data_IF_812556157280
#
_entry.id   IF_812556157280
#
_cell.length_a   1.000
_cell.length_b   1.000
_cell.length_c   1.000
_cell.angle_alpha   90.00
_cell.angle_beta   90.00
_cell.angle_gamma   90.00
#
_symmetry.space_group_name_H-M   'P 1'
#
loop_
_entity.id
_entity.type
_entity.pdbx_description
1 polymer ?
#
# COMPACT_ATOMS: atom_id res chain seq x y z
N UNK A 1 11.14 -15.22 -7.37
CA UNK A 1 9.40 -14.99 -7.39
C UNK A 1 8.17 -15.60 -6.67
N UNK A 2 7.69 -15.25 -6.38
CA UNK A 2 6.91 -15.28 -5.10
C UNK A 2 5.21 -15.69 -5.91
N UNK A 3 4.09 -16.11 -5.38
CA UNK A 3 2.45 -15.80 -6.06
C UNK A 3 2.38 -14.83 -4.92
N UNK A 4 1.20 -13.84 -5.58
CA UNK A 4 0.77 -12.87 -4.87
C UNK A 4 -0.26 -13.46 -3.81
N UNK A 5 -0.89 -14.76 -3.28
CA UNK A 5 -1.29 -14.75 -2.47
C UNK A 5 -0.24 -14.96 -1.39
N UNK A 6 0.79 -15.44 -1.91
CA UNK A 6 1.45 -15.65 -0.15
C UNK A 6 2.43 -14.82 0.07
N UNK A 7 1.90 -13.09 -0.94
CA UNK A 7 2.48 -12.01 -0.42
C UNK A 7 2.00 -11.47 1.11
N UNK A 8 2.93 -10.84 1.65
CA UNK A 8 3.04 -9.70 2.30
C UNK A 8 1.24 -8.43 2.14
N UNK A 9 0.81 -8.22 3.29
CA UNK A 9 -0.24 -7.09 3.15
C UNK A 9 0.94 -5.81 3.48
N UNK A 10 0.23 -4.80 2.49
CA UNK A 10 0.85 -3.55 2.95
C UNK A 10 2.70 -3.52 2.23
N UNK A 11 2.92 -4.41 1.88
CA UNK A 11 4.55 -4.53 1.22
C UNK A 11 4.48 -4.35 -0.50
N UNK A 12 5.54 -3.99 -0.58
CA UNK A 12 5.54 -3.15 -2.10
C UNK A 12 6.15 -4.32 -2.83
N UNK A 13 5.87 -5.17 -3.69
CA UNK A 13 5.97 -6.17 -4.70
C UNK A 13 6.20 -5.40 -6.41
N UNK A 14 7.05 -5.84 -7.10
CA UNK A 14 6.82 -5.57 -8.68
C UNK A 14 6.22 -6.86 -9.01
N UNK A 15 4.91 -6.38 -10.07
CA UNK A 15 4.67 -7.53 -11.07
C UNK A 15 5.36 -8.02 -11.80
N UNK A 16 5.85 -9.61 -12.09
CA UNK A 16 6.75 -10.41 -12.89
C UNK A 16 5.71 -10.87 -14.36
N UNK A 17 5.04 -11.25 -13.91
CA UNK A 17 3.68 -12.47 -14.89
C UNK A 17 2.68 -12.46 -14.62
N UNK A 18 1.82 -12.97 -15.63
CA UNK A 18 0.64 -13.82 -15.15
C UNK A 18 0.30 -14.73 -16.08
N UNK A 19 0.35 -16.17 -14.94
CA UNK A 19 0.15 -17.74 -15.84
C UNK A 19 -1.09 -18.16 -15.72
N UNK A 20 -2.35 -17.01 -16.83
CA UNK A 20 -3.55 -17.43 -16.92
C UNK A 20 -3.77 -16.73 -18.29
N UNK A 21 -4.98 -16.53 -18.55
CA UNK A 21 -5.91 -17.21 -20.05
C UNK A 21 -5.27 -15.41 -21.13
N UNK A 22 -5.42 -16.01 -21.91
CA UNK A 22 -4.77 -15.04 -23.02
C UNK A 22 -5.69 -13.63 -22.61
N UNK A 23 -7.05 -13.89 -22.58
CA UNK A 23 -8.17 -12.64 -22.39
C UNK A 23 -7.99 -11.80 -21.07
N UNK A 24 -7.59 -12.25 -19.58
CA UNK A 24 -7.62 -11.68 -18.40
C UNK A 24 -6.24 -11.09 -18.63
N UNK A 25 -5.10 -11.85 -19.24
CA UNK A 25 -3.61 -11.15 -19.74
C UNK A 25 -3.83 -10.01 -20.32
N UNK A 26 -4.74 -9.71 -21.56
CA UNK A 26 -5.29 -8.22 -22.07
C UNK A 26 -5.64 -7.09 -20.96
N UNK A 27 -6.47 -7.86 -20.46
CA UNK A 27 -7.43 -7.39 -19.55
C UNK A 27 -6.45 -6.46 -18.42
N UNK A 28 -5.91 -6.86 -17.69
CA UNK A 28 -4.43 -6.79 -16.76
C UNK A 28 -3.93 -5.56 -17.27
N UNK A 29 -3.47 -6.02 -18.35
CA UNK A 29 -2.14 -4.82 -19.29
C UNK A 29 -2.60 -3.63 -19.66
N UNK A 30 -4.23 -3.79 -19.89
CA UNK A 30 -4.75 -2.56 -20.54
C UNK A 30 -5.60 -1.82 -19.10
N UNK A 31 -5.47 -2.14 -17.89
CA UNK A 31 -5.30 -1.71 -16.33
C UNK A 31 -4.33 -0.72 -16.42
N UNK A 32 -3.27 -1.51 -16.70
CA UNK A 32 -1.53 -0.81 -16.69
C UNK A 32 -0.66 -1.65 -15.60
N UNK A 33 -1.04 -2.98 -15.82
CA UNK A 33 -0.54 -4.13 -14.68
C UNK A 33 0.39 -4.53 -15.87
N UNK A 34 1.80 -4.20 -15.77
CA UNK A 34 2.89 -4.93 -16.28
C UNK A 34 4.09 -4.80 -16.06
N UNK A 35 4.58 -6.04 -16.65
CA UNK A 35 6.18 -6.36 -15.83
C UNK A 35 7.11 -4.96 -15.38
N UNK A 36 7.47 -5.05 -14.07
CA UNK A 36 7.88 -4.24 -13.55
C UNK A 36 6.93 -3.59 -12.42
N UNK A 37 5.48 -3.10 -12.89
CA UNK A 37 4.81 -2.12 -12.31
C UNK A 37 4.52 -2.29 -10.52
N UNK A 38 5.12 -1.46 -9.63
CA UNK A 38 4.98 -1.34 -8.33
C UNK A 38 3.26 -1.73 -7.70
N UNK A 39 3.39 -2.75 -7.59
CA UNK A 39 2.22 -3.07 -6.81
C UNK A 39 1.94 -3.56 -5.42
N UNK A 40 0.61 -3.32 -4.29
CA UNK A 40 0.50 -3.41 -3.09
C UNK A 40 -0.74 -4.61 -3.00
N UNK A 41 -0.81 -5.59 -2.23
CA UNK A 41 -1.51 -6.34 -1.43
C UNK A 41 -2.05 -5.38 -0.86
N UNK A 42 -3.48 -4.75 -0.47
CA UNK A 42 -3.90 -4.47 0.41
C UNK A 42 -4.87 -5.61 1.31
N UNK A 43 -5.15 -6.26 0.83
CA UNK A 43 -5.80 -7.54 1.78
C UNK A 43 -5.75 -8.98 0.69
N UNK A 44 -5.63 -9.93 1.73
CA UNK A 44 -5.60 -11.00 1.40
C UNK A 44 -6.04 -12.02 2.54
N UNK A 45 -7.35 -12.39 2.31
CA UNK A 45 -8.64 -13.28 3.19
C UNK A 45 -9.03 -14.21 2.05
N UNK A 46 -8.71 -15.42 2.53
CA UNK A 46 -9.10 -16.61 2.33
C UNK A 46 -10.58 -16.58 1.80
N UNK A 47 -11.78 -15.56 2.24
CA UNK A 47 -13.01 -15.78 2.52
C UNK A 47 -13.55 -14.78 1.35
N UNK A 48 -12.43 -13.55 1.10
CA UNK A 48 -13.00 -12.02 0.40
C UNK A 48 -11.70 -12.38 -0.69
N UNK A 49 -11.98 -11.85 -1.81
CA UNK A 49 -11.14 -11.22 -2.74
C UNK A 49 -10.00 -10.42 -2.51
N UNK A 50 -8.72 -10.68 -2.97
CA UNK A 50 -7.87 -10.52 -2.74
C UNK A 50 -7.50 -8.69 -3.23
N UNK A 51 -7.27 -7.91 -2.74
CA UNK A 51 -6.99 -6.27 -3.41
C UNK A 51 -6.15 -6.34 -3.54
N UNK A 52 -5.54 -6.07 -4.81
CA UNK A 52 -4.40 -5.64 -5.44
C UNK A 52 -4.75 -4.10 -5.32
N UNK A 53 -3.40 -3.58 -5.27
CA UNK A 53 -3.30 -1.61 -5.69
C UNK A 53 -2.03 -1.71 -6.35
N UNK A 54 -2.52 -0.67 -7.63
CA UNK A 54 -1.03 -0.35 -8.75
C UNK A 54 -1.61 0.89 -9.05
N UNK A 55 -0.99 1.91 -9.26
CA UNK A 55 -0.90 3.24 -9.98
C UNK A 55 -2.44 3.77 -9.33
N UNK A 56 -2.84 4.25 -8.37
CA UNK A 56 -4.03 4.46 -7.81
C UNK A 56 -5.32 3.38 -7.87
N UNK A 57 -4.97 2.57 -8.90
CA UNK A 57 -6.44 1.86 -9.31
C UNK A 57 -6.49 0.50 -8.14
N UNK A 58 -7.79 0.22 -7.76
CA UNK A 58 -7.97 -0.84 -6.50
C UNK A 58 -8.32 -2.03 -7.66
N UNK A 59 -8.06 -3.24 -7.80
CA UNK A 59 -8.41 -4.55 -8.26
C UNK A 59 -8.79 -5.48 -6.98
N UNK A 60 -10.26 -6.25 -6.99
CA UNK A 60 -10.32 -7.53 -6.79
C UNK A 60 -10.11 -8.57 -6.98
N UNK A 61 -9.30 -9.78 -6.87
CA UNK A 61 -8.81 -10.56 -7.49
C UNK A 61 -9.61 -11.79 -6.60
N UNK A 62 -9.77 -12.92 -7.22
CA UNK A 62 -10.49 -14.20 -6.47
C UNK A 62 -8.54 -14.60 -6.78
N UNK A 63 -9.09 -16.08 -5.56
CA UNK A 63 -7.63 -16.39 -4.63
C UNK A 63 -7.17 -17.42 -6.46
N UNK A 64 -7.97 -18.02 -7.46
CA UNK A 64 -7.56 -18.35 -8.41
C UNK A 64 -6.95 -17.44 -9.62
N UNK A 65 -7.32 -16.51 -9.50
CA UNK A 65 -6.76 -15.25 -10.51
C UNK A 65 -5.75 -15.16 -10.03
N UNK A 66 -5.17 -14.76 -8.46
CA UNK A 66 -4.34 -14.36 -8.02
C UNK A 66 -3.08 -15.23 -7.78
N UNK A 67 -3.48 -16.85 -7.52
CA UNK A 67 -2.19 -17.63 -7.87
C UNK A 67 -1.56 -17.68 -9.30
N UNK A 68 -2.09 -16.92 -10.04
CA UNK A 68 -1.58 -17.28 -11.44
C UNK A 68 -0.28 -16.15 -11.37
N UNK A 69 -0.88 -15.22 -10.64
CA UNK A 69 0.00 -13.93 -10.67
C UNK A 69 1.32 -14.25 -9.47
N UNK A 70 2.58 -13.70 -10.58
CA UNK A 70 3.88 -13.74 -10.35
C UNK A 70 4.45 -12.82 -9.86
N UNK A 71 5.05 -11.96 -8.54
CA UNK A 71 5.82 -10.73 -8.41
C UNK A 71 6.99 -10.92 -7.33
N UNK A 72 7.68 -10.29 -7.79
CA UNK A 72 9.40 -10.28 -7.00
C UNK A 72 8.95 -8.78 -5.79
N UNK A 73 10.06 -9.59 -5.07
CA UNK A 73 10.24 -7.78 -3.80
C UNK A 73 10.66 -6.94 -4.65
N UNK A 74 10.14 -5.66 -4.34
CA UNK A 74 10.44 -4.47 -5.00
C UNK A 74 11.82 -3.82 -4.42
N UNK A 75 12.91 -3.15 -5.44
CA UNK A 75 13.97 -2.89 -4.82
C UNK A 75 13.35 -1.14 -4.66
N UNK A 76 14.20 -0.93 -3.50
CA UNK A 76 13.44 0.72 -2.90
C UNK A 76 13.96 1.54 -3.98
N UNK A 77 14.80 1.35 -4.63
CA UNK A 77 15.30 2.52 -6.05
C UNK A 77 14.22 2.57 -7.15
N UNK A 78 13.89 1.87 -7.53
CA UNK A 78 12.78 1.26 -8.58
C UNK A 78 10.96 1.04 -8.25
N UNK A 79 10.85 1.55 -6.99
CA UNK A 79 9.41 1.52 -6.58
C UNK A 79 8.78 2.61 -6.65
N UNK A 80 9.53 4.04 -6.73
CA UNK A 80 9.28 5.12 -6.37
C UNK A 80 9.07 5.91 -5.38
N UNK A 81 10.18 5.24 -4.36
CA UNK A 81 9.27 5.09 -2.52
C UNK A 81 8.45 5.27 -2.04
N UNK A 82 8.12 4.32 -2.37
CA UNK A 82 6.50 3.72 -1.86
C UNK A 82 7.08 2.90 -0.50
N UNK A 83 6.32 3.16 0.84
CA UNK A 83 6.85 2.54 1.85
C UNK A 83 5.68 2.74 2.93
N UNK A 84 5.94 2.24 3.81
CA UNK A 84 4.65 2.32 5.02
C UNK A 84 4.75 3.23 5.79
N UNK A 85 3.81 4.00 6.23
CA UNK A 85 3.88 5.35 6.93
C UNK A 85 4.93 5.35 8.42
N UNK A 86 4.64 4.00 8.95
CA UNK A 86 5.53 3.16 10.08
C UNK A 86 6.57 3.52 9.71
N UNK A 87 7.45 3.44 8.52
CA UNK A 87 8.73 3.16 8.14
C UNK A 87 9.69 4.18 7.72
N UNK A 88 8.80 5.49 8.12
CA UNK A 88 9.29 6.76 7.39
C UNK A 88 10.38 7.26 8.44
N UNK A 89 11.08 8.29 8.42
CA UNK A 89 12.06 8.52 9.18
C UNK A 89 11.60 9.75 9.25
N UNK A 90 12.10 10.33 10.71
CA UNK A 90 11.29 11.56 11.33
C UNK A 90 12.24 12.65 10.63
N UNK A 91 11.16 13.91 10.37
CA UNK A 91 11.65 15.36 9.27
C UNK A 91 11.07 14.89 8.42
N UNK A 92 11.38 13.71 7.50
CA UNK A 92 10.81 13.41 6.01
C UNK A 92 9.24 13.75 5.70
N UNK A 93 8.48 14.05 4.52
CA UNK A 93 7.30 14.57 4.18
C UNK A 93 6.84 13.65 3.12
N UNK A 94 5.83 13.42 2.96
CA UNK A 94 5.34 12.07 2.04
C UNK A 94 4.18 12.67 2.21
N UNK A 95 3.55 11.53 1.19
CA UNK A 95 2.49 11.73 0.63
C UNK A 95 1.66 10.47 0.82
N UNK A 96 0.36 10.14 1.06
CA UNK A 96 -0.56 9.15 1.27
C UNK A 96 -0.70 8.72 -0.25
N UNK A 97 -0.39 7.42 -0.50
CA UNK A 97 -0.63 6.90 -1.25
C UNK A 97 -2.14 5.96 -1.32
N UNK A 98 -2.07 4.79 -0.38
CA UNK A 98 -2.67 4.35 0.27
C UNK A 98 -2.92 3.68 1.21
N UNK A 99 -4.39 2.66 1.22
CA UNK A 99 -4.79 2.54 2.64
C UNK A 99 -5.26 1.31 2.90
N UNK A 100 -4.63 0.27 4.16
CA UNK A 100 -5.77 -1.16 3.76
C UNK A 100 -6.22 -1.06 5.20
N UNK A 101 -6.71 0.24 5.62
CA UNK A 101 -7.84 0.53 7.14
C UNK A 101 -9.02 0.22 6.51
N UNK A 102 -9.72 -0.30 7.58
CA UNK A 102 -11.49 -0.61 7.12
C UNK A 102 -12.33 -0.08 8.19
N UNK A 103 -13.76 0.43 8.09
CA UNK A 103 -14.65 0.11 9.19
C UNK A 103 -14.08 1.76 10.02
N UNK A 104 -14.54 1.63 10.87
CA UNK A 104 -14.68 3.25 12.12
C UNK A 104 -13.01 3.71 11.70
N UNK A 105 -12.03 3.14 11.80
CA UNK A 105 -10.88 3.52 11.97
C UNK A 105 -10.53 4.19 10.74
N UNK A 106 -10.68 3.74 9.72
CA UNK A 106 -10.57 4.45 8.20
C UNK A 106 -11.48 5.51 8.21
N UNK A 107 -12.69 5.65 8.32
CA UNK A 107 -13.83 6.97 8.44
C UNK A 107 -13.11 7.90 9.49
N UNK A 108 -12.11 7.67 10.94
CA UNK A 108 -11.64 8.31 11.38
C UNK A 108 -10.55 9.14 10.82
N UNK A 109 -9.90 8.42 10.24
CA UNK A 109 -8.48 8.78 9.41
C UNK A 109 -8.97 9.79 8.69
N UNK A 110 -10.20 9.39 7.50
CA UNK A 110 -10.42 10.45 7.19
C UNK A 110 -11.21 11.72 7.08
N UNK A 111 -12.08 11.55 8.31
CA UNK A 111 -12.92 12.35 9.20
C UNK A 111 -11.14 13.80 9.85
N UNK A 112 -10.87 13.19 10.03
CA UNK A 112 -9.74 13.92 10.72
C UNK A 112 -8.23 14.04 9.30
N UNK A 113 -8.58 14.18 8.08
CA UNK A 113 -7.95 14.96 6.75
C UNK A 113 -6.85 13.91 6.09
N UNK A 114 -6.94 12.62 6.92
CA UNK A 114 -6.04 11.21 6.26
C UNK A 114 -6.39 10.93 4.94
N UNK A 115 -6.54 11.71 4.09
CA UNK A 115 -6.71 10.77 2.44
C UNK A 115 -6.21 11.07 1.92
N UNK A 116 -5.92 9.99 0.67
CA UNK A 116 -5.10 9.86 -0.73
C UNK A 116 -4.85 11.29 -1.25
N UNK A 117 -3.52 11.57 -1.29
CA UNK A 117 -2.66 12.74 -1.96
C UNK A 117 -2.76 13.63 -0.78
N UNK A 118 -3.12 13.55 0.57
CA UNK A 118 -2.54 13.95 1.83
C UNK A 118 -0.81 14.13 1.64
N UNK A 119 -0.36 15.39 1.85
CA UNK A 119 1.08 15.85 2.46
C UNK A 119 1.26 15.70 3.88
N UNK A 120 1.92 14.97 4.54
CA UNK A 120 2.00 14.80 6.20
C UNK A 120 3.55 15.10 6.13
N UNK A 121 4.28 14.94 7.65
CA UNK A 121 5.36 15.19 8.06
C UNK A 121 5.72 14.66 8.95
N UNK A 122 6.51 13.55 9.18
CA UNK A 122 6.65 12.86 10.25
C UNK A 122 7.65 13.77 11.22
N UNK A 123 7.00 13.81 12.61
CA UNK A 123 7.15 14.69 13.85
C UNK A 123 8.54 14.65 14.71
N UNK A 124 8.01 13.45 15.31
CA UNK A 124 8.60 11.82 16.62
C UNK A 124 7.68 10.91 16.36
N UNK A 125 8.35 10.10 17.18
CA UNK A 125 8.17 8.87 17.74
C UNK A 125 7.89 8.80 19.58
N UNK A 126 6.95 8.42 20.21
CA UNK A 126 7.34 8.15 20.97
C UNK A 126 8.44 7.47 21.58
N UNK A 127 8.95 7.20 23.20
CA UNK A 127 9.85 7.05 23.65
C UNK A 127 10.32 5.36 23.30
N UNK A 128 8.99 4.72 23.36
CA UNK A 128 8.98 3.13 22.56
C UNK A 128 8.38 2.76 21.46
N UNK A 129 8.67 3.90 20.53
CA UNK A 129 8.21 3.52 19.13
C UNK A 129 6.54 3.97 18.66
N UNK A 130 5.43 3.46 19.33
CA UNK A 130 4.07 4.06 19.64
C UNK A 130 3.59 4.81 20.55
N UNK A 131 2.99 6.07 20.16
CA UNK A 131 2.89 6.42 18.70
C UNK A 131 3.48 7.15 17.87
N UNK A 132 3.29 7.07 16.52
CA UNK A 132 4.74 7.93 15.58
C UNK A 132 3.04 9.65 15.89
N UNK A 133 4.24 10.49 15.94
CA UNK A 133 3.21 11.74 15.77
C UNK A 133 3.81 12.52 14.48
N UNK A 134 2.77 13.10 13.55
CA UNK A 134 2.73 12.95 12.24
C UNK A 134 2.14 14.77 12.43
N UNK A 135 2.52 15.93 11.23
CA UNK A 135 1.89 16.85 10.99
C UNK A 135 1.51 17.14 9.38
N UNK A 136 -0.17 17.30 9.76
CA UNK A 136 -1.25 17.36 8.68
C UNK A 136 -2.17 18.63 8.45
N UNK A 137 -1.82 19.08 7.52
CA UNK A 137 -2.83 20.16 7.30
C UNK A 137 -2.97 21.57 8.88
N UNK A 138 -1.79 21.10 9.24
CA UNK A 138 -1.58 22.62 10.08
C UNK A 138 -1.40 22.15 11.48
N UNK A 139 -1.97 20.64 11.79
CA UNK A 139 -1.93 20.17 13.64
C UNK A 139 -1.24 18.93 13.36
N UNK A 140 -0.80 18.52 14.43
CA UNK A 140 -0.39 17.17 14.74
C UNK A 140 -1.17 16.19 15.02
N UNK A 141 -0.76 14.96 14.95
CA UNK A 141 -2.21 14.02 14.98
C UNK A 141 -1.24 12.66 15.48
N UNK A 142 -1.40 12.23 16.67
CA UNK A 142 -0.75 11.24 17.35
C UNK A 142 -1.68 9.63 16.79
N UNK A 143 -0.90 8.69 15.87
CA UNK A 143 -1.46 7.79 15.05
C UNK A 143 -0.60 6.60 15.85
N UNK A 144 -1.24 5.37 16.05
CA UNK A 144 -0.48 4.06 16.62
C UNK A 144 -0.01 3.48 15.44
N UNK A 145 1.38 3.21 15.42
CA UNK A 145 2.37 2.39 14.99
C UNK A 145 1.47 1.37 13.85
N UNK A 146 0.81 0.80 15.10
CA UNK A 146 -0.25 -0.42 14.15
C UNK A 146 -1.04 0.42 13.04
N UNK A 147 -1.77 1.28 13.03
CA UNK A 147 -2.42 1.88 12.63
C UNK A 147 -1.82 2.39 11.01
N UNK A 148 -0.57 2.74 11.58
CA UNK A 148 0.34 3.41 10.52
C UNK A 148 0.88 2.90 9.41
N UNK A 149 1.20 1.22 10.11
CA UNK A 149 1.71 0.64 9.13
C UNK A 149 0.81 -0.29 8.09
N UNK A 150 -0.72 0.33 8.33
CA UNK A 150 -1.58 0.21 7.15
C UNK A 150 -1.85 1.13 6.12
N UNK A 151 -0.65 2.47 6.27
CA UNK A 151 -0.78 3.55 5.52
C UNK A 151 0.27 3.41 4.07
N UNK A 152 0.28 3.04 3.12
CA UNK A 152 1.22 3.28 2.21
C UNK A 152 1.33 4.43 1.83
N UNK A 153 2.53 5.68 1.99
CA UNK A 153 3.44 6.62 1.69
C UNK A 153 4.36 6.56 0.54
N UNK A 154 4.13 8.02 -0.37
CA UNK A 154 5.57 7.88 -0.93
C UNK A 154 6.74 9.24 -0.40
N UNK A 155 7.58 9.46 -0.68
CA UNK A 155 8.75 10.51 -0.42
C UNK A 155 7.65 11.70 -1.00
N UNK A 156 7.95 12.92 -0.88
CA UNK A 156 7.83 14.24 -1.58
C UNK A 156 9.25 14.86 -2.18
#
# INVERSE_FOLDING_TARGET
>A
MIKLTECRLNHVYEFVSFEGTRHYQRHLRHLGLRVGTPVIVLKNDVTQPLILSFKGTKIGLDQDLAANIRVCEADIEETGHLKKLSDIEIGKIVQVVDFSVEGAVKRRLMDMGMTKGTALKIKSFAPLGDPIEINLRGYDLSLRKAEAALIIVKEV
#
